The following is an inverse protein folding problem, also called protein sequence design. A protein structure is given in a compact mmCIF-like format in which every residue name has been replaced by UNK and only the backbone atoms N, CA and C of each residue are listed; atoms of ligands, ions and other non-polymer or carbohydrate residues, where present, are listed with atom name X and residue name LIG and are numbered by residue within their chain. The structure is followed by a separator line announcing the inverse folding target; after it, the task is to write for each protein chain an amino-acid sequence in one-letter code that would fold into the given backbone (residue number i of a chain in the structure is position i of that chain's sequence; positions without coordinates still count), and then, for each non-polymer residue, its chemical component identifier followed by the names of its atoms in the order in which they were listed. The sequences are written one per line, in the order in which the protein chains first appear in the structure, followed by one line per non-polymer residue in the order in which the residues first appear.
data_IF_075617743758
#
_entry.id   IF_075617743758
#
_cell.length_a   1.000
_cell.length_b   1.000
_cell.length_c   1.000
_cell.angle_alpha   90.00
_cell.angle_beta   90.00
_cell.angle_gamma   90.00
#
_symmetry.space_group_name_H-M   'P 1'
#
loop_
_entity.id
_entity.type
_entity.pdbx_description
1 polymer ?
#
# COMPACT_ATOMS: atom_id res chain seq x y z
N UNK A 1 -14.11 -36.66 4.15
CA UNK A 1 -14.21 -35.27 4.73
C UNK A 1 -13.14 -35.25 6.13
N UNK A 2 -11.63 -35.13 6.14
CA UNK A 2 -10.76 -35.30 6.92
C UNK A 2 -11.11 -34.12 8.11
N UNK A 3 -10.85 -35.25 9.31
CA UNK A 3 -11.34 -33.86 10.58
C UNK A 3 -10.63 -32.59 11.12
N UNK A 4 -10.53 -31.82 10.79
CA UNK A 4 -10.20 -30.62 11.49
C UNK A 4 -9.38 -31.04 12.55
N UNK A 5 -8.53 -31.26 12.70
CA UNK A 5 -7.61 -31.95 14.05
C UNK A 5 -6.92 -30.41 14.80
N UNK A 6 -7.87 -30.41 15.50
CA UNK A 6 -7.21 -28.90 16.59
C UNK A 6 -6.30 -29.15 17.77
N UNK A 7 -4.99 -28.93 17.67
CA UNK A 7 -4.18 -29.62 18.47
C UNK A 7 -4.42 -28.28 19.52
N UNK A 8 -4.45 -28.63 20.44
CA UNK A 8 -3.64 -27.89 21.95
C UNK A 8 -2.73 -27.20 21.85
N UNK A 9 -2.37 -25.71 21.92
CA UNK A 9 -0.59 -24.91 22.08
C UNK A 9 -1.12 -24.77 23.44
N UNK A 10 -0.54 -24.47 24.55
CA UNK A 10 -0.02 -23.72 25.43
C UNK A 10 0.84 -22.46 25.68
N UNK A 11 0.64 -21.72 25.55
CA UNK A 11 2.19 -20.63 25.51
C UNK A 11 1.86 -19.63 26.71
N UNK A 12 2.66 -19.44 26.95
CA UNK A 12 2.90 -17.92 28.00
C UNK A 12 3.27 -16.68 27.34
N UNK A 13 2.68 -15.84 27.50
CA UNK A 13 2.32 -14.77 26.76
C UNK A 13 2.82 -13.74 27.92
N UNK A 14 3.45 -12.46 27.61
CA UNK A 14 3.58 -11.16 28.72
C UNK A 14 1.90 -10.62 28.96
N UNK A 15 1.79 -10.30 30.03
CA UNK A 15 0.54 -9.54 30.45
C UNK A 15 -0.16 -8.06 29.57
N UNK A 16 1.14 -7.70 28.84
CA UNK A 16 1.05 -6.50 28.05
C UNK A 16 0.29 -7.45 26.60
N UNK A 17 0.92 -8.32 26.31
CA UNK A 17 0.56 -8.96 25.09
C UNK A 17 -1.06 -9.52 25.19
N UNK A 18 -1.10 -9.93 26.32
CA UNK A 18 -2.56 -10.66 26.63
C UNK A 18 -3.53 -9.69 26.73
N UNK A 19 -3.14 -8.37 27.22
CA UNK A 19 -4.26 -7.28 27.36
C UNK A 19 -4.48 -6.67 25.50
N UNK A 20 -3.23 -6.56 24.90
CA UNK A 20 -3.15 -5.97 23.82
C UNK A 20 -4.27 -7.19 22.59
N UNK A 21 -4.36 -8.32 22.81
CA UNK A 21 -4.99 -9.59 22.12
C UNK A 21 -6.49 -9.39 22.99
N UNK A 22 -7.01 -8.92 23.95
CA UNK A 22 -8.51 -8.95 24.52
C UNK A 22 -9.03 -7.34 23.87
N UNK A 23 -8.33 -6.05 23.76
CA UNK A 23 -8.32 -5.09 23.19
C UNK A 23 -8.68 -4.83 22.19
N UNK A 24 -7.91 -6.17 20.64
CA UNK A 24 -7.68 -6.17 19.45
C UNK A 24 -9.58 -6.45 18.96
N UNK A 25 -9.74 -5.61 17.89
CA UNK A 25 -11.26 -5.75 17.21
C UNK A 25 -11.03 -6.86 15.87
N UNK A 26 -11.34 -7.58 15.84
CA UNK A 26 -11.09 -8.09 14.13
C UNK A 26 -12.35 -8.35 13.95
N UNK A 27 -12.83 -8.50 13.06
CA UNK A 27 -14.16 -8.96 12.41
C UNK A 27 -14.56 -10.12 12.56
N UNK A 28 -15.53 -10.77 13.04
CA UNK A 28 -15.99 -12.10 13.42
C UNK A 28 -15.80 -12.77 14.49
N UNK A 29 -14.32 -12.23 15.11
CA UNK A 29 -13.30 -13.16 16.03
C UNK A 29 -13.47 -12.60 17.77
N UNK A 30 -14.37 -12.89 18.25
CA UNK A 30 -14.77 -12.40 19.97
C UNK A 30 -13.68 -12.83 20.99
N UNK A 31 -13.43 -13.92 20.88
CA UNK A 31 -12.74 -14.57 22.17
C UNK A 31 -11.39 -14.77 21.83
N UNK A 32 -10.25 -14.52 22.87
CA UNK A 32 -9.05 -14.27 22.23
C UNK A 32 -8.29 -15.75 21.83
N UNK A 33 -8.74 -16.77 21.72
CA UNK A 33 -8.72 -17.97 20.99
C UNK A 33 -9.14 -17.88 19.34
N UNK A 34 -10.16 -17.41 18.92
CA UNK A 34 -10.43 -16.75 17.59
C UNK A 34 -9.57 -15.36 16.85
N UNK A 35 -8.89 -14.50 17.75
CA UNK A 35 -8.42 -13.74 17.61
C UNK A 35 -7.02 -13.96 16.98
N UNK A 36 -6.15 -14.99 18.10
CA UNK A 36 -4.79 -15.16 17.43
C UNK A 36 -5.59 -16.41 16.65
N UNK A 37 -6.38 -16.67 15.89
CA UNK A 37 -6.43 -18.15 15.11
C UNK A 37 -6.80 -17.12 13.52
N UNK A 38 -6.86 -15.98 14.19
CA UNK A 38 -7.50 -15.13 12.62
C UNK A 38 -5.62 -14.34 12.76
N UNK A 39 -5.37 -13.98 13.67
CA UNK A 39 -3.74 -13.66 13.51
C UNK A 39 -2.92 -14.42 13.01
N UNK A 40 -3.06 -15.34 12.83
CA UNK A 40 -2.27 -16.83 12.34
C UNK A 40 -2.71 -16.89 10.97
N UNK A 41 -4.19 -17.35 11.12
CA UNK A 41 -4.68 -16.88 9.16
C UNK A 41 -4.02 -16.08 8.26
N UNK A 42 -3.93 -14.47 9.20
CA UNK A 42 -3.10 -13.51 8.29
C UNK A 42 -1.88 -13.59 8.23
N UNK A 43 -1.18 -14.19 9.38
CA UNK A 43 0.22 -14.05 9.34
C UNK A 43 0.51 -15.27 8.36
N UNK A 44 -0.22 -16.44 8.32
CA UNK A 44 -0.17 -17.63 7.73
C UNK A 44 -0.35 -17.22 6.03
N UNK A 45 -1.51 -16.10 5.76
CA UNK A 45 -1.55 -15.83 4.11
C UNK A 45 -0.29 -14.86 4.44
N UNK A 46 0.09 -14.15 4.83
CA UNK A 46 1.39 -13.42 4.23
C UNK A 46 2.71 -13.86 4.42
N UNK A 47 2.33 -15.41 5.01
CA UNK A 47 3.95 -16.07 4.67
C UNK A 47 3.56 -17.16 3.72
N UNK A 48 2.13 -17.39 3.24
CA UNK A 48 1.97 -18.27 1.77
C UNK A 48 1.75 -17.84 0.89
N UNK A 49 1.52 -16.62 1.05
CA UNK A 49 0.83 -15.53 -0.23
C UNK A 49 2.41 -14.99 -0.66
N UNK A 50 3.62 -15.16 -0.23
CA UNK A 50 4.75 -14.47 -0.55
C UNK A 50 5.12 -14.80 -2.03
N UNK A 51 4.66 -15.32 -3.21
CA UNK A 51 4.81 -15.56 -4.38
C UNK A 51 3.56 -14.95 -5.04
N UNK A 52 2.96 -13.96 -4.88
CA UNK A 52 1.81 -13.99 -5.60
C UNK A 52 1.04 -12.02 -5.51
N UNK A 53 1.53 -11.48 -6.68
CA UNK A 53 1.51 -10.19 -6.73
C UNK A 53 0.06 -9.79 -6.38
N UNK A 54 -1.37 -10.37 -6.64
CA UNK A 54 -2.44 -10.51 -6.86
C UNK A 54 -2.85 -10.02 -5.08
N UNK A 55 -2.45 -11.07 -4.02
CA UNK A 55 -2.07 -11.02 -2.64
C UNK A 55 -1.26 -9.94 -1.83
N UNK A 56 -0.54 -10.03 -2.58
CA UNK A 56 0.52 -8.53 -2.11
C UNK A 56 -0.37 -7.25 -2.14
N UNK A 57 -1.04 -6.96 -3.85
CA UNK A 57 -2.30 -5.96 -3.69
C UNK A 57 -3.20 -6.00 -2.70
N UNK A 58 -4.25 -7.25 -2.30
CA UNK A 58 -4.82 -7.27 -1.82
C UNK A 58 -4.74 -7.01 -0.36
N UNK A 59 -3.56 -7.22 0.21
CA UNK A 59 -3.24 -6.98 1.74
C UNK A 59 -2.51 -5.20 1.35
N UNK A 60 -2.27 -4.90 0.63
CA UNK A 60 -1.66 -3.53 0.34
C UNK A 60 -2.95 -2.53 0.69
N UNK A 61 -3.97 -2.74 -0.19
CA UNK A 61 -5.31 -2.17 -0.21
C UNK A 61 -6.64 -2.23 1.03
N UNK A 62 -6.03 -3.51 1.66
CA UNK A 62 -7.03 -3.38 3.00
C UNK A 62 -6.05 -2.49 3.79
N UNK A 63 -4.76 -2.49 3.75
CA UNK A 63 -4.26 -1.47 4.87
C UNK A 63 -4.59 -0.40 4.86
N UNK A 64 -4.47 0.49 3.43
CA UNK A 64 -4.68 1.68 3.35
C UNK A 64 -6.51 2.02 3.10
N UNK A 65 -7.34 0.79 3.41
CA UNK A 65 -8.17 1.16 2.99
C UNK A 65 -9.39 2.00 4.69
N UNK A 66 -9.14 1.48 5.76
CA UNK A 66 -9.37 2.30 6.61
C UNK A 66 -9.12 3.70 6.26
N UNK A 67 -7.73 4.62 6.48
CA UNK A 67 -7.45 5.47 6.12
C UNK A 67 -8.15 6.40 4.66
N UNK A 68 -7.98 5.73 3.73
CA UNK A 68 -9.20 6.07 2.65
C UNK A 68 -10.21 6.45 2.79
N UNK A 69 -11.14 5.66 3.54
CA UNK A 69 -12.85 5.97 3.70
C UNK A 69 -12.49 6.80 5.01
N UNK A 70 -12.01 7.42 5.71
CA UNK A 70 -11.50 8.51 6.71
C UNK A 70 -11.47 9.82 5.90
N UNK A 71 -10.30 9.98 4.84
CA UNK A 71 -10.20 10.83 4.25
C UNK A 71 -11.66 11.40 3.50
N UNK A 72 -12.08 10.07 2.42
CA UNK A 72 -13.32 10.19 2.01
C UNK A 72 -14.60 10.55 2.98
N UNK A 73 -14.99 10.05 3.78
CA UNK A 73 -15.70 10.83 4.51
C UNK A 73 -15.39 12.34 5.35
N UNK A 74 -14.29 12.81 5.31
CA UNK A 74 -14.15 14.40 6.04
C UNK A 74 -14.14 15.18 4.46
N UNK A 75 -13.58 14.49 3.18
CA UNK A 75 -14.21 15.15 2.15
C UNK A 75 -15.12 15.24 2.01
N UNK A 76 -15.94 14.29 2.02
CA UNK A 76 -17.67 14.84 2.05
C UNK A 76 -18.50 15.55 2.88
N UNK A 77 -18.20 15.61 3.84
CA UNK A 77 -18.44 16.40 4.97
C UNK A 77 -18.08 17.58 4.77
N UNK A 78 -17.43 18.08 4.52
CA UNK A 78 -16.72 19.55 3.66
C UNK A 78 -16.73 20.02 2.43
N UNK A 79 -17.44 19.44 1.91
CA UNK A 79 -17.47 19.51 0.13
C UNK A 79 -16.46 19.30 -0.92
N UNK A 80 -15.10 18.99 -0.25
CA UNK A 80 -14.44 19.48 -1.12
C UNK A 80 -13.42 17.98 -1.19
N UNK A 81 -12.91 18.17 -2.48
CA UNK A 81 -12.43 16.63 -2.82
C UNK A 81 -10.71 17.06 -3.21
N UNK A 82 -9.60 16.17 -3.31
CA UNK A 82 -8.64 16.52 -3.44
C UNK A 82 -8.42 15.24 -4.75
N UNK A 83 -8.05 15.25 -5.70
CA UNK A 83 -7.31 14.22 -6.87
C UNK A 83 -6.09 13.98 -6.58
N UNK A 84 -4.98 14.56 -6.44
CA UNK A 84 -3.57 14.21 -5.89
C UNK A 84 -4.12 13.05 -5.08
N UNK A 85 -4.56 13.45 -3.93
CA UNK A 85 -5.20 12.09 -2.56
C UNK A 85 -5.55 11.26 -2.80
N UNK A 86 -7.02 11.38 -3.88
CA UNK A 86 -7.36 10.10 -4.21
C UNK A 86 -6.26 8.90 -5.72
N UNK A 87 -5.59 9.87 -6.43
CA UNK A 87 -4.34 9.27 -6.35
C UNK A 87 -3.62 8.19 -6.21
N UNK A 88 -3.10 9.01 -5.22
CA UNK A 88 -2.06 8.45 -4.11
C UNK A 88 -2.75 7.31 -3.91
N UNK A 89 -3.95 7.23 -3.17
CA UNK A 89 -4.68 5.74 -2.86
C UNK A 89 -5.22 4.76 -3.61
N UNK A 90 -4.80 5.24 -4.97
CA UNK A 90 -5.18 4.59 -5.74
C UNK A 90 -3.79 3.70 -6.41
N UNK A 91 -2.86 4.70 -6.45
CA UNK A 91 -1.60 4.08 -7.15
C UNK A 91 -0.57 3.23 -6.34
N UNK A 92 -0.65 4.01 -4.87
CA UNK A 92 0.19 3.53 -3.74
C UNK A 92 0.17 1.90 -3.45
N UNK A 93 -0.49 1.16 -3.36
CA UNK A 93 -1.24 -0.02 -2.97
C UNK A 93 -0.15 -1.06 -4.01
N UNK A 94 -0.28 -0.76 -5.57
CA UNK A 94 0.03 -1.12 -6.48
C UNK A 94 2.00 -1.48 -6.51
N UNK A 95 2.16 0.00 -6.45
CA UNK A 95 3.45 -0.16 -6.18
C UNK A 95 4.47 -0.49 -4.61
N UNK A 96 3.33 -0.26 -3.48
CA UNK A 96 3.77 -1.76 -2.44
C UNK A 96 3.67 -2.98 -2.70
N UNK A 97 2.80 -3.21 -3.76
CA UNK A 97 2.59 -4.48 -4.03
C UNK A 97 3.43 -4.82 -4.70
N UNK A 98 4.06 -4.21 -5.57
CA UNK A 98 5.39 -4.17 -6.42
C UNK A 98 6.66 -4.81 -5.72
N UNK A 99 6.30 -3.65 -4.71
CA UNK A 99 7.58 -4.16 -3.65
C UNK A 99 7.62 -5.34 -2.98
N UNK A 100 6.31 -5.63 -2.28
CA UNK A 100 6.08 -6.42 -1.97
C UNK A 100 6.43 -7.77 -2.60
N UNK A 101 6.05 -7.80 -3.61
CA UNK A 101 6.29 -9.01 -4.60
C UNK A 101 7.82 -9.60 -4.71
N UNK A 102 7.89 -10.71 -3.99
CA UNK A 102 9.29 -11.11 -3.85
C UNK A 102 10.22 -11.44 -4.89
N UNK A 103 11.43 -11.23 -4.65
CA UNK A 103 12.38 -11.30 -5.79
C UNK A 103 12.77 -12.85 -5.63
N UNK A 104 12.89 -13.59 -6.27
CA UNK A 104 13.12 -15.24 -6.10
C UNK A 104 13.99 -15.50 -5.37
N UNK A 105 14.34 -16.14 -4.77
CA UNK A 105 15.41 -16.75 -3.77
C UNK A 105 16.85 -17.25 -4.37
N UNK A 106 16.48 -17.33 -5.71
CA UNK A 106 17.95 -17.72 -6.64
C UNK A 106 17.64 -16.58 -7.62
N UNK A 107 17.39 -15.60 -7.63
CA UNK A 107 17.37 -14.44 -8.20
C UNK A 107 18.71 -14.49 -9.04
N UNK A 108 18.45 -13.95 -10.73
CA UNK A 108 19.72 -13.93 -11.67
C UNK A 108 19.53 -12.49 -11.95
N UNK A 109 20.65 -11.57 -12.18
CA UNK A 109 20.82 -10.27 -12.97
C UNK A 109 19.70 -9.88 -13.78
N UNK A 110 18.96 -10.93 -14.62
CA UNK A 110 17.65 -10.58 -15.56
C UNK A 110 16.88 -10.55 -14.35
N UNK A 111 16.19 -11.32 -13.40
CA UNK A 111 15.21 -10.83 -12.73
C UNK A 111 15.32 -9.33 -11.95
N UNK A 112 16.35 -9.16 -11.77
CA UNK A 112 16.52 -7.89 -11.14
C UNK A 112 16.72 -6.91 -11.98
N UNK A 113 16.82 -6.41 -13.05
CA UNK A 113 16.70 -5.82 -14.05
C UNK A 113 15.12 -5.58 -14.56
N UNK A 114 14.29 -6.72 -14.45
CA UNK A 114 13.30 -6.26 -15.16
C UNK A 114 12.40 -5.75 -13.22
N UNK A 115 12.48 -6.24 -12.33
CA UNK A 115 12.03 -5.76 -11.24
C UNK A 115 12.50 -4.43 -10.98
N UNK A 116 13.68 -3.91 -11.44
CA UNK A 116 13.84 -2.63 -11.31
C UNK A 116 13.00 -1.51 -11.88
N UNK A 117 13.00 -2.28 -13.65
CA UNK A 117 12.13 -1.53 -14.97
C UNK A 117 10.71 -1.87 -14.14
N UNK A 118 9.94 -2.76 -13.52
CA UNK A 118 8.47 -2.80 -13.18
C UNK A 118 8.73 -1.89 -11.90
N UNK A 119 9.28 -1.44 -11.31
CA UNK A 119 9.48 -0.53 -10.08
C UNK A 119 9.36 1.00 -10.91
N UNK A 120 10.23 1.47 -11.74
CA UNK A 120 10.73 2.57 -12.69
C UNK A 120 8.63 2.82 -13.63
N UNK A 121 8.40 1.98 -14.27
CA UNK A 121 7.31 2.12 -14.59
C UNK A 121 5.95 2.45 -13.68
N UNK A 122 6.26 1.71 -12.33
CA UNK A 122 5.14 2.36 -11.32
C UNK A 122 4.90 3.75 -11.02
N UNK A 123 6.56 4.14 -11.03
CA UNK A 123 7.40 5.53 -10.20
C UNK A 123 6.75 6.61 -11.26
N UNK A 124 7.04 5.85 -12.82
CA UNK A 124 6.55 7.02 -13.95
C UNK A 124 5.31 7.10 -13.97
N UNK A 125 4.08 6.36 -14.29
CA UNK A 125 2.88 6.21 -14.03
C UNK A 125 2.16 7.15 -12.39
N UNK A 126 2.58 7.32 -11.50
CA UNK A 126 2.26 8.11 -10.71
C UNK A 126 2.77 9.27 -10.98
N UNK A 127 4.57 9.69 -11.67
CA UNK A 127 4.33 10.97 -11.73
C UNK A 127 3.48 11.43 -12.82
N UNK A 128 3.39 10.78 -13.96
CA UNK A 128 2.58 11.51 -14.79
C UNK A 128 0.99 11.81 -14.40
N UNK A 129 0.57 10.96 -13.29
CA UNK A 129 -0.67 11.33 -13.15
C UNK A 129 -0.77 12.42 -12.20
N UNK A 130 0.57 12.77 -11.45
CA UNK A 130 0.73 14.12 -10.87
C UNK A 130 0.70 15.12 -11.44
N UNK A 131 1.76 15.09 -12.42
CA UNK A 131 2.07 15.92 -14.03
C UNK A 131 1.24 16.22 -14.26
N UNK A 132 0.03 15.35 -14.76
CA UNK A 132 -1.30 15.84 -15.44
C UNK A 132 -2.43 16.50 -14.54
N UNK A 133 -2.39 16.40 -13.17
CA UNK A 133 -3.20 17.16 -12.53
C UNK A 133 -2.43 18.88 -12.12
N UNK A 134 -1.75 18.85 -12.36
CA UNK A 134 -0.78 19.88 -12.16
C UNK A 134 -1.04 20.79 -13.50
N UNK A 135 -1.33 20.26 -14.72
CA UNK A 135 -1.86 20.73 -16.01
C UNK A 135 -3.25 21.26 -15.70
N UNK A 136 -4.12 20.63 -15.28
CA UNK A 136 -5.15 21.30 -15.24
C UNK A 136 -5.51 22.22 -14.44
N UNK A 137 -4.80 22.26 -13.59
CA UNK A 137 -4.44 23.83 -12.21
C UNK A 137 -5.29 23.71 -11.40
N UNK A 138 -6.52 23.69 -11.62
CA UNK A 138 -7.68 24.22 -10.37
C UNK A 138 -8.53 22.78 -9.83
N UNK A 139 -8.68 22.82 -8.75
CA UNK A 139 -9.49 21.86 -8.33
C UNK A 139 -8.62 20.47 -8.11
N UNK A 140 -7.67 20.28 -8.55
CA UNK A 140 -6.34 18.60 -8.29
C UNK A 140 -6.08 18.82 -6.55
N UNK A 141 -6.45 19.96 -6.05
CA UNK A 141 -5.80 19.32 -4.29
C UNK A 141 -6.94 20.04 -3.66
N UNK A 142 -7.16 20.03 -2.62
CA UNK A 142 -7.79 20.72 -1.36
C UNK A 142 -7.30 22.66 -1.50
N UNK A 143 -5.80 22.32 -1.70
CA UNK A 143 -5.50 24.12 -1.95
C UNK A 143 -4.47 24.04 -3.09
N UNK A 144 -4.84 24.58 -4.20
CA UNK A 144 -4.40 24.64 -5.48
C UNK A 144 -2.42 25.04 -4.98
N UNK A 145 -2.36 26.20 -4.03
CA UNK A 145 -1.17 26.28 -4.31
C UNK A 145 0.00 25.27 -4.11
N UNK A 146 -0.33 23.97 -3.13
CA UNK A 146 0.11 22.80 -2.80
C UNK A 146 0.54 22.33 -4.38
N UNK A 147 0.42 22.47 -5.52
CA UNK A 147 0.83 21.71 -6.52
C UNK A 147 2.49 23.09 -6.90
N UNK A 148 2.69 23.96 -6.46
CA UNK A 148 4.13 24.68 -6.17
C UNK A 148 4.85 24.01 -5.78
N UNK A 149 4.79 22.80 -5.44
CA UNK A 149 5.73 21.83 -4.72
C UNK A 149 6.87 21.28 -5.83
N UNK A 150 5.91 21.19 -7.02
CA UNK A 150 6.41 20.58 -8.23
C UNK A 150 7.40 21.41 -8.67
N UNK A 151 7.81 22.66 -8.61
CA UNK A 151 8.54 23.65 -9.24
C UNK A 151 10.09 23.25 -9.25
N UNK A 152 10.64 22.23 -8.20
CA UNK A 152 11.60 21.94 -8.24
C UNK A 152 11.84 21.12 -8.90
N UNK A 153 11.05 19.83 -8.78
CA UNK A 153 10.70 18.92 -9.91
C UNK A 153 11.14 18.72 -11.62
N UNK A 154 9.82 19.68 -11.55
CA UNK A 154 10.03 20.77 -13.07
C UNK A 154 11.77 21.15 -13.49
N UNK A 155 11.82 21.76 -12.35
CA UNK A 155 13.49 22.24 -12.96
C UNK A 155 14.24 21.49 -13.09
N UNK A 156 14.76 20.36 -12.56
CA UNK A 156 15.52 19.33 -12.51
C UNK A 156 14.79 18.07 -14.09
N UNK A 157 13.77 17.86 -14.18
CA UNK A 157 13.29 18.09 -15.37
C UNK A 157 13.64 18.54 -16.87
N UNK A 158 13.62 19.85 -16.86
CA UNK A 158 14.20 20.39 -17.65
C UNK A 158 15.64 20.55 -18.06
N UNK A 159 16.40 20.20 -17.24
CA UNK A 159 17.60 20.36 -16.75
C UNK A 159 18.12 18.94 -17.49
N UNK A 160 17.84 17.52 -17.38
CA UNK A 160 17.93 16.65 -17.37
C UNK A 160 16.90 16.45 -19.35
N UNK A 161 16.15 17.24 -19.70
CA UNK A 161 15.93 17.13 -20.79
C UNK A 161 16.79 18.07 -21.69
N UNK A 162 17.56 18.66 -21.42
CA UNK A 162 18.48 19.63 -21.88
C UNK A 162 19.72 18.58 -21.93
N UNK A 163 20.15 18.24 -20.81
CA UNK A 163 21.42 16.91 -21.01
C UNK A 163 21.09 16.08 -22.21
N UNK A 164 20.26 15.64 -22.35
CA UNK A 164 19.74 14.32 -23.56
C UNK A 164 19.90 14.99 -24.92
N UNK A 165 19.44 16.39 -24.76
CA UNK A 165 19.86 16.74 -25.87
C UNK A 165 21.07 17.31 -27.24
N UNK A 166 21.96 16.77 -26.06
CA UNK A 166 23.80 16.82 -26.50
C UNK A 166 23.92 15.63 -27.04
#
# INVERSE_FOLDING_TARGET
MAAINRIPISVRISQEDADFIAELKIEGANTPSEKIRELLKQARLAHSQIHDYGAALAAQEQFFQVAKRDVLHAEKEFGIHSHIVARLFEQLPDLGATLAADLPANAQEADLKQYERELMWRIVRLSDSILQLAVTGKGAAYDDTVLQQLENTLKLAKIVQQAGEV
#
